data_IF_995771162633
#
_entry.id   IF_995771162633
#
_cell.length_a   1.000
_cell.length_b   1.000
_cell.length_c   1.000
_cell.angle_alpha   90.00
_cell.angle_beta   90.00
_cell.angle_gamma   90.00
#
_symmetry.space_group_name_H-M   'P 1'
#
loop_
_entity.id
_entity.type
_entity.pdbx_description
1 polymer ?
#
# COMPACT_ATOMS: atom_id res chain seq x y z
N UNK A 1 -12.13 -20.28 -3.06
CA UNK A 1 -11.74 -19.15 -3.38
C UNK A 1 -10.43 -18.43 -2.41
N UNK A 2 -9.37 -18.36 -2.41
CA UNK A 2 -8.35 -17.96 -1.78
C UNK A 2 -8.74 -16.19 -1.23
N UNK A 3 -9.20 -15.87 0.05
CA UNK A 3 -9.61 -14.38 0.08
C UNK A 3 -7.86 -13.95 0.70
N UNK A 4 -7.52 -12.72 0.03
CA UNK A 4 -6.49 -12.16 0.41
C UNK A 4 -6.09 -11.91 1.85
N UNK A 5 -4.71 -12.27 2.51
CA UNK A 5 -4.49 -11.88 3.73
C UNK A 5 -4.71 -10.24 4.38
N UNK A 6 -4.74 -9.88 5.18
CA UNK A 6 -4.64 -8.56 6.00
C UNK A 6 -3.16 -8.25 5.13
N UNK A 7 -1.95 -8.90 5.27
CA UNK A 7 -0.83 -8.70 4.85
C UNK A 7 -0.77 -8.74 3.58
N UNK A 8 -1.22 -9.39 2.85
CA UNK A 8 -1.65 -9.23 1.37
C UNK A 8 -2.02 -7.92 0.99
N UNK A 9 -2.88 -7.61 1.45
CA UNK A 9 -3.78 -6.11 1.37
C UNK A 9 -2.59 -5.22 1.51
N UNK A 10 -1.91 -5.43 2.97
CA UNK A 10 -0.94 -4.60 3.10
C UNK A 10 0.38 -4.08 2.34
N UNK A 11 0.79 -5.52 1.88
CA UNK A 11 1.68 -5.40 0.77
C UNK A 11 1.38 -4.66 -0.73
N UNK A 12 0.01 -4.70 -0.89
CA UNK A 12 -0.54 -4.11 -2.25
C UNK A 12 -0.05 -2.32 -1.88
N UNK A 13 -0.59 -2.13 -0.84
CA UNK A 13 -0.82 -0.86 -1.03
C UNK A 13 0.23 0.23 -0.80
N UNK A 14 1.50 -0.70 0.01
CA UNK A 14 2.78 -0.34 0.00
C UNK A 14 3.24 -0.22 -1.51
N UNK A 15 3.14 -1.51 -2.09
CA UNK A 15 3.62 -2.04 -3.38
C UNK A 15 3.38 -0.45 -4.57
N UNK A 16 1.30 -0.20 -4.59
CA UNK A 16 1.26 1.17 -5.13
C UNK A 16 1.71 2.04 -4.97
N UNK A 17 1.84 2.63 -3.19
CA UNK A 17 2.82 3.90 -3.31
C UNK A 17 4.39 3.92 -3.51
N UNK A 18 4.98 2.84 -3.28
CA UNK A 18 6.23 2.82 -3.81
C UNK A 18 5.86 2.82 -5.32
N UNK A 19 5.18 2.43 -6.32
CA UNK A 19 5.28 2.36 -7.62
C UNK A 19 5.19 3.52 -8.16
N UNK A 20 3.74 4.31 -7.45
CA UNK A 20 3.71 5.94 -7.48
C UNK A 20 4.73 6.94 -7.20
N UNK A 21 5.09 6.95 -6.48
CA UNK A 21 6.22 8.20 -6.02
C UNK A 21 7.66 7.55 -6.85
N UNK A 22 8.05 6.42 -7.21
CA UNK A 22 8.75 6.41 -8.32
C UNK A 22 8.23 6.85 -9.79
N UNK A 23 7.21 6.98 -10.04
CA UNK A 23 6.50 7.14 -11.42
C UNK A 23 6.37 6.05 -12.55
N UNK A 24 6.36 5.14 -11.58
CA UNK A 24 6.07 3.75 -12.34
C UNK A 24 4.60 3.54 -13.35
N UNK A 25 4.52 2.58 -14.34
CA UNK A 25 3.24 2.64 -15.11
C UNK A 25 2.46 1.71 -13.67
N UNK A 26 0.89 2.02 -13.40
CA UNK A 26 0.28 1.33 -12.26
C UNK A 26 -1.01 1.09 -13.32
N UNK A 27 -0.86 0.00 -12.86
CA UNK A 27 -1.99 -1.23 -13.26
C UNK A 27 -3.94 0.11 -12.87
N UNK A 28 -4.94 -0.43 -13.69
CA UNK A 28 -6.05 -0.04 -13.21
C UNK A 28 -6.39 0.42 -12.17
N UNK A 29 -6.43 -0.93 -11.12
CA UNK A 29 -6.45 -1.21 -9.73
C UNK A 29 -5.86 -0.51 -9.44
N UNK A 30 -4.13 0.35 -9.43
CA UNK A 30 -3.28 0.60 -8.83
C UNK A 30 -3.20 2.16 -9.10
N UNK A 31 -3.95 2.37 -9.79
CA UNK A 31 -4.29 3.78 -10.26
C UNK A 31 -5.39 4.31 -9.37
N UNK A 32 -6.61 2.71 -9.01
CA UNK A 32 -7.48 3.80 -8.12
C UNK A 32 -6.95 3.99 -6.86
N UNK A 33 -6.30 3.06 -6.56
CA UNK A 33 -5.30 3.16 -5.20
C UNK A 33 -4.94 3.63 -5.10
N UNK A 34 -3.68 4.44 -6.10
CA UNK A 34 -2.71 5.35 -5.45
C UNK A 34 -3.75 6.55 -5.62
N UNK A 35 -5.18 6.65 -5.84
CA UNK A 35 -6.05 8.07 -6.03
C UNK A 35 -6.19 8.38 -4.49
N UNK A 36 -6.83 7.21 -4.12
CA UNK A 36 -6.89 6.89 -2.77
C UNK A 36 -6.03 7.29 -1.55
N UNK A 37 -4.90 6.73 -2.01
CA UNK A 37 -4.05 7.43 -1.32
C UNK A 37 -3.11 8.45 -1.31
N UNK A 38 -2.89 9.21 -2.33
CA UNK A 38 -2.66 10.55 -2.61
C UNK A 38 -4.09 11.21 -1.45
N UNK A 39 -5.13 11.21 -1.55
CA UNK A 39 -6.37 11.86 -0.84
C UNK A 39 -6.05 12.01 0.83
N UNK A 40 -5.47 10.72 1.52
CA UNK A 40 -5.05 10.38 2.55
C UNK A 40 -3.34 10.70 3.29
N UNK A 41 -3.13 11.77 3.26
CA UNK A 41 -1.40 11.76 3.67
C UNK A 41 -1.35 11.34 4.97
N UNK A 42 -1.88 10.77 5.68
CA UNK A 42 -1.81 10.39 6.64
C UNK A 42 -1.35 9.22 6.65
N UNK A 43 -1.50 7.67 5.92
CA UNK A 43 -1.10 7.07 5.24
C UNK A 43 -0.11 7.08 4.91
N UNK A 44 0.64 7.80 4.74
CA UNK A 44 2.42 7.80 3.47
C UNK A 44 3.23 7.38 4.67
N UNK A 45 2.97 7.78 5.28
CA UNK A 45 4.06 7.43 6.47
C UNK A 45 4.51 5.63 6.82
N UNK A 46 3.51 5.39 7.08
CA UNK A 46 3.11 3.91 7.06
C UNK A 46 3.42 3.21 5.62
N UNK A 47 2.96 3.75 4.63
CA UNK A 47 3.28 3.02 3.45
C UNK A 47 3.99 3.11 3.04
N UNK A 48 5.37 3.93 3.58
CA UNK A 48 6.70 4.46 2.97
C UNK A 48 7.76 2.99 3.27
N UNK A 49 7.39 1.85 4.35
CA UNK A 49 8.18 1.35 4.60
C UNK A 49 7.36 -0.26 4.71
N UNK A 50 7.50 -1.24 3.86
CA UNK A 50 6.56 -2.14 3.55
C UNK A 50 6.85 -3.25 4.86
N UNK A 51 8.38 -3.38 5.84
CA UNK A 51 8.65 -4.38 6.70
C UNK A 51 7.80 -3.26 7.43
N UNK A 52 8.07 -2.12 8.34
CA UNK A 52 7.41 -1.25 8.86
C UNK A 52 5.70 -1.74 9.42
N UNK A 53 5.48 -1.72 8.09
CA UNK A 53 4.32 -1.67 7.97
C UNK A 53 3.56 -3.02 8.07
N UNK A 54 4.55 -4.00 8.07
CA UNK A 54 4.11 -5.28 8.30
C UNK A 54 4.54 -5.91 9.84
N UNK A 55 5.41 -5.19 10.37
CA UNK A 55 5.51 -5.36 11.77
C UNK A 55 4.34 -4.84 13.23
N UNK A 56 4.11 -3.60 12.11
CA UNK A 56 2.62 -2.81 13.30
C UNK A 56 1.26 -3.65 13.40
N UNK A 57 1.48 -4.46 12.32
CA UNK A 57 0.65 -5.58 12.12
C UNK A 57 0.29 -6.35 13.51
N UNK A 58 1.65 -6.89 13.45
CA UNK A 58 1.79 -8.00 14.95
C UNK A 58 1.99 -7.96 15.91
N UNK A 59 1.27 -6.19 16.03
CA UNK A 59 1.46 -5.38 17.65
C UNK A 59 -0.06 -5.03 18.04
N UNK A 60 -0.85 -5.39 17.36
CA UNK A 60 -2.50 -5.63 17.15
C UNK A 60 -2.83 -7.02 18.09
#
# INVERSE_FOLDING_TARGET
>A
MMQPSQADVRRFFCGVYAKARAGQPLDAIETLASGWIAEHPEYHAELADLDAALRSMQEV
#
